data_IF_402976164625
#
_entry.id   IF_402976164625
#
_cell.length_a   1.000
_cell.length_b   1.000
_cell.length_c   1.000
_cell.angle_alpha   90.00
_cell.angle_beta   90.00
_cell.angle_gamma   90.00
#
_symmetry.space_group_name_H-M   'P 1'
#
loop_
_entity.id
_entity.type
_entity.pdbx_description
1 polymer ?
#
# COMPACT_ATOMS: atom_id res chain seq x y z
N UNK A 1 -9.71 4.67 -2.58
CA UNK A 1 -11.22 3.85 -2.09
C UNK A 1 -12.03 4.21 -2.82
N UNK A 2 -12.92 4.93 -2.73
CA UNK A 2 -14.34 5.32 -3.29
C UNK A 2 -14.52 5.85 -4.71
N UNK A 3 -13.64 7.07 -4.96
CA UNK A 3 -12.92 6.99 -6.63
C UNK A 3 -12.58 6.15 -6.85
N UNK A 4 -11.61 5.45 -6.84
CA UNK A 4 -11.20 3.87 -6.93
C UNK A 4 -11.93 3.30 -7.72
N UNK A 5 -13.27 2.77 -6.78
CA UNK A 5 -13.94 2.19 -7.49
C UNK A 5 -15.13 2.97 -8.41
N UNK A 6 -15.57 4.14 -8.35
CA UNK A 6 -16.09 5.13 -9.25
C UNK A 6 -14.87 4.93 -10.68
N UNK A 7 -13.52 5.00 -10.75
CA UNK A 7 -12.94 4.63 -11.89
C UNK A 7 -12.53 3.54 -12.69
N UNK A 8 -12.76 2.05 -11.75
CA UNK A 8 -13.08 0.79 -12.14
C UNK A 8 -14.15 0.66 -12.95
N UNK A 9 -15.37 1.42 -12.38
CA UNK A 9 -16.76 1.08 -13.26
C UNK A 9 -16.98 1.99 -14.60
N UNK A 10 -16.15 3.02 -14.67
CA UNK A 10 -15.81 3.98 -16.01
C UNK A 10 -15.07 3.32 -17.04
N UNK A 11 -14.15 2.57 -16.79
CA UNK A 11 -13.16 1.76 -17.20
C UNK A 11 -13.61 0.23 -17.30
N UNK A 12 -14.93 -0.23 -17.62
CA UNK A 12 -15.31 -1.07 -17.65
C UNK A 12 -14.95 -1.71 -19.36
N UNK A 13 -15.03 -0.74 -19.92
CA UNK A 13 -14.45 -1.39 -21.52
C UNK A 13 -13.08 -1.56 -22.09
N UNK A 14 -11.93 -0.68 -20.94
CA UNK A 14 -10.40 -1.06 -20.81
C UNK A 14 -10.53 -2.65 -20.14
N UNK A 15 -11.11 -2.81 -19.14
CA UNK A 15 -11.32 -4.38 -18.61
C UNK A 15 -11.71 -5.05 -19.94
N UNK A 16 -12.45 -4.96 -20.89
CA UNK A 16 -12.85 -5.77 -22.00
C UNK A 16 -11.94 -5.85 -22.79
N UNK A 17 -10.93 -5.25 -22.97
CA UNK A 17 -9.69 -4.90 -23.80
C UNK A 17 -8.70 -5.90 -23.45
N UNK A 18 -8.33 -5.97 -21.69
CA UNK A 18 -7.44 -6.57 -21.48
C UNK A 18 -8.09 -7.36 -20.02
N UNK A 19 -8.85 -8.44 -19.85
CA UNK A 19 -9.25 -8.85 -18.54
C UNK A 19 -8.31 -9.22 -17.48
N UNK A 20 -7.40 -9.76 -18.01
CA UNK A 20 -6.11 -9.90 -17.28
C UNK A 20 -5.48 -8.88 -16.39
N UNK A 21 -6.16 -7.44 -17.02
CA UNK A 21 -5.75 -6.55 -16.12
C UNK A 21 -6.32 -5.90 -14.38
N UNK A 22 -7.31 -7.07 -14.20
CA UNK A 22 -8.04 -6.78 -12.81
C UNK A 22 -6.78 -7.53 -11.78
N UNK A 23 -6.30 -8.36 -12.89
CA UNK A 23 -5.11 -9.10 -11.46
C UNK A 23 -4.20 -8.43 -11.25
N UNK A 24 -3.94 -7.41 -12.03
CA UNK A 24 -2.58 -6.51 -11.32
C UNK A 24 -2.94 -5.15 -10.76
N UNK A 25 -4.74 -4.64 -10.50
CA UNK A 25 -4.72 -3.68 -9.98
C UNK A 25 -4.87 -3.69 -8.23
N UNK A 26 -4.92 -4.83 -8.17
CA UNK A 26 -4.86 -4.06 -6.55
C UNK A 26 -3.51 -4.29 -6.05
N UNK A 27 -2.24 -5.73 -6.30
CA UNK A 27 -1.30 -5.31 -6.08
C UNK A 27 -0.22 -4.34 -6.43
N UNK A 28 -0.86 -3.90 -7.70
CA UNK A 28 -0.18 -2.65 -8.51
C UNK A 28 -0.57 -1.33 -7.17
N UNK A 29 -1.45 -1.19 -7.15
CA UNK A 29 -2.34 0.11 -5.67
C UNK A 29 -1.55 -0.18 -4.66
N UNK A 30 -1.19 -1.25 -3.86
CA UNK A 30 -0.88 -1.42 -2.85
C UNK A 30 0.75 -1.88 -2.89
N UNK A 31 1.12 -2.02 -3.73
CA UNK A 31 2.95 -1.58 -4.05
C UNK A 31 3.05 0.05 -4.12
N UNK A 32 2.79 0.65 -4.52
CA UNK A 32 3.06 2.10 -4.59
C UNK A 32 1.83 2.54 -3.26
N UNK A 33 1.61 1.86 -2.62
CA UNK A 33 1.15 2.72 -0.93
C UNK A 33 2.32 1.97 -0.40
N UNK A 34 2.59 0.92 -0.41
CA UNK A 34 4.02 0.72 0.03
C UNK A 34 5.48 1.36 0.48
N UNK A 35 5.93 1.50 -1.27
CA UNK A 35 7.06 2.03 -1.29
C UNK A 35 6.99 3.64 -1.23
N UNK A 36 6.15 4.23 -1.20
CA UNK A 36 5.86 5.65 -0.59
C UNK A 36 5.62 5.95 0.94
N UNK A 37 4.67 5.23 0.82
CA UNK A 37 4.48 5.05 2.66
C UNK A 37 5.55 4.80 3.26
N UNK A 38 6.45 4.16 3.01
CA UNK A 38 7.71 3.68 3.57
C UNK A 38 8.56 4.90 3.26
N UNK A 39 8.78 5.23 1.90
CA UNK A 39 9.89 6.88 1.78
C UNK A 39 9.30 7.52 2.93
N UNK A 40 7.76 7.85 3.27
CA UNK A 40 7.01 8.69 4.10
C UNK A 40 7.69 8.67 5.57
N UNK A 41 7.62 7.52 5.43
CA UNK A 41 8.54 7.05 6.71
C UNK A 41 9.85 7.48 7.00
N UNK A 42 10.36 7.17 5.93
CA UNK A 42 11.89 7.16 6.49
C UNK A 42 11.96 8.98 6.30
N UNK A 43 11.75 9.62 5.32
CA UNK A 43 11.46 11.59 5.49
C UNK A 43 11.28 11.76 6.80
N UNK A 44 10.16 11.12 7.53
CA UNK A 44 9.45 11.31 8.96
C UNK A 44 11.02 11.14 9.67
N UNK A 45 11.60 9.90 9.78
CA UNK A 45 12.47 9.57 10.67
C UNK A 45 13.37 10.69 10.93
N UNK A 46 13.92 10.45 9.18
CA UNK A 46 15.28 11.65 8.83
C UNK A 46 15.18 13.13 9.28
N UNK A 47 13.71 13.51 9.36
CA UNK A 47 13.54 15.22 9.73
C UNK A 47 13.70 15.20 11.40
N UNK A 48 13.27 13.85 12.33
CA UNK A 48 12.80 14.29 13.48
C UNK A 48 14.27 13.61 14.37
N UNK A 49 15.25 13.12 13.71
CA UNK A 49 16.54 12.17 14.19
C UNK A 49 17.73 14.01 13.59
N UNK A 50 17.23 14.88 12.62
CA UNK A 50 17.82 16.02 12.32
C UNK A 50 18.82 15.82 10.91
N UNK A 51 19.16 14.68 10.87
CA UNK A 51 19.17 14.30 9.48
C UNK A 51 19.78 14.90 8.22
N UNK A 52 18.25 15.14 8.11
CA UNK A 52 17.76 15.72 6.96
C UNK A 52 16.74 17.26 6.85
N UNK A 53 17.26 17.95 6.42
CA UNK A 53 16.90 19.63 6.73
C UNK A 53 15.51 19.17 5.16
N UNK A 54 14.42 20.24 6.12
CA UNK A 54 13.37 20.09 5.16
C UNK A 54 13.67 21.48 3.86
N UNK A 55 14.54 21.30 3.10
CA UNK A 55 15.27 22.16 2.17
C UNK A 55 15.58 21.42 0.88
N UNK A 56 14.80 20.65 0.29
CA UNK A 56 14.76 19.93 -0.91
C UNK A 56 16.13 19.90 -1.62
N UNK A 57 17.59 19.84 -0.14
CA UNK A 57 18.20 18.80 -0.77
C UNK A 57 18.82 17.88 0.18
N UNK A 58 20.45 17.90 -0.34
CA UNK A 58 20.73 16.39 0.70
C UNK A 58 20.84 15.03 0.14
N UNK A 59 21.93 14.64 0.59
CA UNK A 59 22.51 13.48 0.22
C UNK A 59 21.30 12.10 0.57
N UNK A 60 21.23 12.25 1.68
CA UNK A 60 20.18 11.59 2.02
C UNK A 60 18.47 11.54 1.31
N UNK A 61 18.19 12.99 1.03
CA UNK A 61 16.65 12.87 0.02
C UNK A 61 17.33 12.20 -1.15
N UNK A 62 18.50 12.31 -2.43
CA UNK A 62 18.58 11.66 -3.21
C UNK A 62 18.62 10.53 -3.19
N UNK A 63 19.46 10.03 -1.96
CA UNK A 63 19.21 8.65 -1.95
C UNK A 63 18.16 7.91 -1.81
N UNK A 64 16.61 8.37 -0.82
CA UNK A 64 15.58 8.03 -1.01
C UNK A 64 14.79 7.88 -2.06
N UNK A 65 14.61 9.38 -2.71
CA UNK A 65 14.46 9.13 -4.04
C UNK A 65 14.96 8.12 -5.35
N UNK A 66 16.43 7.74 -5.34
CA UNK A 66 16.57 7.17 -5.68
C UNK A 66 16.00 5.42 -5.75
N UNK A 67 16.16 5.13 -4.39
CA UNK A 67 16.00 4.30 -4.32
C UNK A 67 14.23 3.78 -4.47
N UNK A 68 13.61 4.47 -3.94
CA UNK A 68 12.16 4.72 -4.48
C UNK A 68 11.78 4.15 -5.59
N UNK A 69 12.77 5.12 -6.81
CA UNK A 69 12.31 4.67 -8.01
C UNK A 69 12.94 3.55 -8.62
N UNK A 70 13.60 2.72 -8.10
CA UNK A 70 14.50 1.75 -8.24
C UNK A 70 13.22 0.47 -7.85
N UNK A 71 12.97 0.67 -6.45
CA UNK A 71 11.86 -0.17 -6.16
C UNK A 71 10.98 0.24 -6.94
N UNK A 72 10.26 1.06 -7.48
CA UNK A 72 9.30 0.89 -8.48
C UNK A 72 9.42 -0.03 -9.57
N UNK A 73 10.61 0.42 -10.42
CA UNK A 73 10.94 -0.28 -11.65
C UNK A 73 11.38 -1.62 -11.28
N UNK A 74 11.69 -2.44 -10.11
CA UNK A 74 12.04 -3.90 -9.71
C UNK A 74 10.60 -4.31 -9.92
N UNK A 75 9.73 -3.88 -8.66
CA UNK A 75 8.74 -4.64 -8.17
C UNK A 75 7.40 -3.99 -9.54
N UNK A 76 7.71 -3.64 -10.25
CA UNK A 76 6.39 -3.07 -11.54
C UNK A 76 7.04 -3.99 -12.55
N UNK A 77 8.40 -4.99 -12.86
CA UNK A 77 8.53 -5.74 -13.68
C UNK A 77 7.89 -7.46 -13.47
N UNK A 78 8.38 -7.11 -11.24
CA UNK A 78 8.10 -8.28 -10.89
C UNK A 78 6.46 -8.49 -10.99
N UNK A 79 5.42 -7.14 -10.88
CA UNK A 79 4.32 -7.30 -10.77
C UNK A 79 3.48 -7.71 -11.67
N UNK A 80 3.92 -7.40 -12.85
CA UNK A 80 3.71 -7.75 -14.10
C UNK A 80 4.03 -9.17 -14.43
N UNK A 81 5.25 -9.77 -13.87
CA UNK A 81 5.29 -11.34 -14.50
C UNK A 81 4.29 -11.87 -13.51
N UNK A 82 4.04 -11.44 -12.37
CA UNK A 82 3.31 -12.69 -11.20
C UNK A 82 1.71 -12.06 -11.60
N UNK A 83 0.85 -11.24 -11.78
CA UNK A 83 -0.20 -11.18 -12.97
C UNK A 83 -0.26 -12.03 -13.84
N UNK A 84 0.73 -11.89 -14.73
CA UNK A 84 0.16 -12.52 -15.90
C UNK A 84 0.73 -14.07 -15.99
N UNK A 85 1.48 -14.57 -15.19
CA UNK A 85 1.70 -15.98 -14.60
C UNK A 85 0.13 -16.39 -14.21
N UNK A 86 -0.22 -15.83 -13.16
CA UNK A 86 -1.78 -15.60 -12.63
C UNK A 86 -2.95 -16.17 -13.31
N UNK A 87 -2.70 -14.92 -14.22
CA UNK A 87 -4.48 -14.64 -15.09
C UNK A 87 -3.98 -15.80 -16.34
N UNK A 88 -2.53 -16.36 -16.47
CA UNK A 88 -2.85 -17.58 -17.27
C UNK A 88 -3.35 -18.79 -16.48
N UNK A 89 -2.82 -18.90 -15.34
CA UNK A 89 -3.43 -20.36 -13.81
C UNK A 89 -4.91 -20.18 -14.26
N UNK A 90 -5.56 -18.66 -14.50
CA UNK A 90 -6.84 -18.59 -14.56
C UNK A 90 -7.66 -18.91 -16.01
N UNK A 91 -6.81 -19.13 -16.79
CA UNK A 91 -7.48 -19.70 -18.00
C UNK A 91 -7.64 -18.16 -18.99
N UNK A 92 -7.04 -16.97 -18.41
CA UNK A 92 -7.10 -15.77 -19.35
C UNK A 92 -5.94 -15.58 -20.48
N UNK A 93 -6.14 -15.36 -21.74
CA UNK A 93 -5.50 -15.41 -22.37
C UNK A 93 -4.68 -13.57 -22.59
N UNK A 94 -3.29 -13.98 -22.60
CA UNK A 94 -2.35 -12.90 -21.44
C UNK A 94 -1.46 -12.91 -22.61
N UNK A 95 -0.34 -11.91 -23.21
CA UNK A 95 0.68 -11.41 -23.14
C UNK A 95 1.45 -11.00 -22.10
N UNK A 96 2.32 -11.93 -21.52
CA UNK A 96 3.51 -11.63 -20.73
C UNK A 96 4.14 -9.84 -20.95
N UNK A 97 4.68 -9.65 -21.96
CA UNK A 97 5.23 -8.31 -22.34
C UNK A 97 4.20 -7.18 -21.99
N UNK A 98 3.03 -7.69 -22.34
CA UNK A 98 2.15 -6.46 -22.65
C UNK A 98 1.75 -6.50 -20.73
N UNK A 99 1.83 -7.18 -19.89
CA UNK A 99 1.16 -6.71 -18.29
C UNK A 99 2.43 -6.39 -18.18
N UNK A 100 3.38 -6.78 -18.30
CA UNK A 100 5.43 -5.76 -17.99
C UNK A 100 4.86 -4.44 -18.23
N UNK A 101 5.39 -4.32 -19.70
CA UNK A 101 5.11 -2.80 -19.61
C UNK A 101 3.99 -2.07 -19.42
N UNK A 102 2.93 -2.57 -19.21
CA UNK A 102 1.42 -1.53 -18.54
C UNK A 102 1.43 -1.59 -16.91
N UNK A 103 2.42 -2.64 -16.12
CA UNK A 103 3.33 -2.32 -15.08
C UNK A 103 3.87 -1.48 -14.59
N UNK A 104 4.85 -0.92 -15.86
CA UNK A 104 6.07 -0.64 -15.44
C UNK A 104 5.50 1.01 -16.18
N UNK A 105 5.27 1.06 -17.29
CA UNK A 105 5.02 2.76 -17.23
C UNK A 105 4.13 3.33 -16.73
N UNK A 106 3.14 2.84 -15.93
CA UNK A 106 2.09 2.80 -15.09
C UNK A 106 2.90 3.28 -13.76
N UNK A 107 3.86 2.56 -13.16
CA UNK A 107 4.45 2.47 -12.37
C UNK A 107 5.43 3.80 -12.33
N UNK A 108 5.91 4.02 -13.36
CA UNK A 108 7.30 4.94 -13.86
C UNK A 108 6.49 6.43 -14.03
N UNK A 109 5.27 6.43 -14.42
CA UNK A 109 4.44 7.56 -14.38
C UNK A 109 3.82 8.02 -12.75
N UNK A 110 3.19 6.89 -12.38
CA UNK A 110 3.17 7.17 -11.19
C UNK A 110 3.54 7.50 -9.79
N UNK A 111 5.14 7.03 -9.69
CA UNK A 111 6.23 7.77 -9.37
C UNK A 111 6.43 9.19 -9.31
N UNK A 112 6.38 9.44 -10.23
CA UNK A 112 6.78 11.22 -10.60
C UNK A 112 6.17 12.21 -9.70
N UNK A 113 4.58 11.98 -9.61
CA UNK A 113 3.82 12.31 -8.77
C UNK A 113 3.79 11.89 -7.14
N UNK A 114 3.99 10.70 -7.20
CA UNK A 114 4.03 10.20 -5.97
C UNK A 114 5.13 10.17 -4.86
N UNK A 115 6.52 10.43 -5.60
CA UNK A 115 7.70 11.10 -5.05
C UNK A 115 7.18 12.66 -4.84
N UNK A 116 6.75 13.37 -5.99
CA UNK A 116 6.66 14.58 -5.42
C UNK A 116 5.93 15.14 -4.34
N UNK A 117 4.48 14.13 -4.77
CA UNK A 117 3.58 14.41 -2.95
C UNK A 117 4.61 13.58 -1.58
N UNK A 118 4.78 13.19 -1.48
CA UNK A 118 5.81 12.32 -0.59
C UNK A 118 6.76 13.23 -0.01
N UNK A 119 7.68 13.89 -0.58
CA UNK A 119 8.58 15.20 -0.14
C UNK A 119 8.03 15.94 -0.05
N UNK A 120 6.83 16.70 -0.65
CA UNK A 120 5.96 17.70 -0.02
C UNK A 120 5.39 17.37 1.23
N UNK A 121 4.54 16.30 1.52
CA UNK A 121 3.62 16.32 2.29
C UNK A 121 4.73 16.53 3.74
N UNK A 122 5.60 14.92 4.04
CA UNK A 122 6.98 14.91 4.66
C UNK A 122 7.32 16.43 5.14
N UNK A 123 7.32 16.99 3.99
CA UNK A 123 8.65 18.53 4.73
C UNK A 123 7.30 19.70 5.06
N UNK A 124 6.25 19.53 4.28
CA UNK A 124 5.31 20.84 4.47
C UNK A 124 4.90 20.13 6.19
N UNK A 125 4.50 19.04 6.19
CA UNK A 125 4.26 18.27 7.66
C UNK A 125 5.20 19.18 9.02
N UNK A 126 6.46 18.86 8.33
CA UNK A 126 7.74 19.02 9.72
C UNK A 126 7.62 20.69 9.32
N UNK A 127 7.60 21.32 8.38
CA UNK A 127 7.43 23.15 8.57
C UNK A 127 6.31 23.82 9.23
N UNK A 128 5.19 23.00 9.26
CA UNK A 128 4.09 23.25 10.42
C UNK A 128 4.14 23.02 11.58
N UNK A 129 4.96 22.74 12.31
CA UNK A 129 5.39 21.41 13.03
C UNK A 129 4.09 21.07 13.69
N UNK A 130 3.54 19.81 12.67
CA UNK A 130 3.16 18.87 12.24
C UNK A 130 3.61 17.26 12.35
N UNK A 131 3.79 16.48 12.96
CA UNK A 131 4.27 15.24 12.68
C UNK A 131 4.40 14.13 11.34
N UNK A 132 5.45 14.10 10.77
CA UNK A 132 4.69 13.83 9.15
C UNK A 132 4.84 12.45 8.90
N UNK A 133 4.91 11.13 10.58
CA UNK A 133 4.54 9.82 10.70
C UNK A 133 2.93 10.07 10.35
N UNK A 134 2.12 11.42 11.26
CA UNK A 134 0.70 11.14 11.21
C UNK A 134 -0.08 11.58 9.58
N UNK A 135 0.79 12.21 9.40
CA UNK A 135 0.49 12.69 8.08
C UNK A 135 0.78 12.49 6.43
N UNK A 136 1.97 11.24 6.60
CA UNK A 136 2.38 11.26 5.01
C UNK A 136 1.67 9.86 4.83
N UNK A 137 1.58 8.94 5.78
CA UNK A 137 1.13 7.75 5.19
C UNK A 137 -0.65 7.52 4.80
N UNK A 138 -1.34 7.76 5.68
CA UNK A 138 -2.82 8.05 4.85
C UNK A 138 -3.09 9.30 3.73
N UNK A 139 -2.49 10.39 3.61
CA UNK A 139 -1.85 11.26 2.57
C UNK A 139 -1.79 10.38 0.78
N UNK A 140 -0.93 9.16 1.18
CA UNK A 140 0.26 8.38 0.02
C UNK A 140 -0.93 7.30 0.24
N UNK A 141 -1.56 6.79 0.94
CA UNK A 141 -1.92 5.84 0.22
C UNK A 141 -3.37 5.91 -0.44
N UNK A 142 -4.31 7.17 0.12
CA UNK A 142 -4.98 7.88 -1.14
C UNK A 142 -5.29 8.39 -2.43
N UNK A 143 -3.94 8.98 -2.22
CA UNK A 143 -2.95 9.31 -3.15
C UNK A 143 -2.53 8.32 -4.36
N UNK A 144 -2.15 7.34 -3.66
CA UNK A 144 -1.56 6.42 -4.77
C UNK A 144 -2.79 5.13 -5.29
N UNK A 145 -4.06 5.52 -4.58
CA UNK A 145 -5.14 4.72 -5.14
C UNK A 145 -5.77 6.07 -6.16
N UNK A 146 -6.19 7.00 -6.19
CA UNK A 146 -6.17 8.18 -7.27
C UNK A 146 -6.03 8.39 -8.44
N UNK A 147 -3.97 8.39 -8.43
CA UNK A 147 -3.37 8.02 -8.97
C UNK A 147 -2.58 7.00 -9.87
N UNK A 148 -2.91 5.90 -9.33
CA UNK A 148 -2.29 4.48 -9.73
C UNK A 148 -3.03 4.16 -10.76
N UNK A 149 -4.71 3.87 -10.56
CA UNK A 149 -5.13 3.49 -11.51
C UNK A 149 -5.50 4.40 -13.38
N UNK A 150 -5.72 5.46 -12.50
CA UNK A 150 -6.07 6.53 -14.12
C UNK A 150 -4.40 6.33 -15.38
N UNK A 151 -3.25 6.15 -14.29
CA UNK A 151 -1.70 5.86 -15.10
C UNK A 151 -1.59 4.26 -15.57
N UNK A 152 -2.28 3.06 -14.71
CA UNK A 152 -2.81 2.02 -14.79
C UNK A 152 -3.37 2.09 -16.81
N UNK A 153 -4.38 2.54 -16.25
CA UNK A 153 -5.35 2.33 -17.52
C UNK A 153 -4.77 3.47 -18.82
N UNK A 154 -3.97 4.73 -18.57
CA UNK A 154 -3.47 4.95 -19.62
C UNK A 154 -2.48 4.36 -20.39
N UNK A 155 -1.90 3.62 -19.59
CA UNK A 155 -0.36 2.69 -19.83
C UNK A 155 -1.48 1.29 -20.62
N UNK A 156 -2.07 0.81 -20.23
CA UNK A 156 -2.84 -0.21 -21.25
C UNK A 156 -3.26 0.33 -22.52
N UNK A 157 -3.49 1.55 -22.69
CA UNK A 157 -4.18 2.22 -23.64
C UNK A 157 -2.65 2.06 -24.80
N UNK A 158 -2.13 2.88 -24.35
CA UNK A 158 -0.25 2.89 -25.17
C UNK A 158 0.38 2.06 -25.05
N UNK A 159 0.57 0.75 -24.63
CA UNK A 159 0.63 -0.63 -24.88
C UNK A 159 0.28 -1.32 -26.09
N UNK A 160 -1.45 -1.06 -25.98
CA UNK A 160 -1.99 -1.81 -26.67
C UNK A 160 -2.08 -1.29 -28.06
N UNK A 161 -2.17 0.16 -28.25
CA UNK A 161 -2.15 1.01 -29.27
C UNK A 161 -0.82 1.34 -30.16
N UNK A 162 0.17 0.51 -29.19
CA UNK A 162 1.87 0.78 -29.77
C UNK A 162 1.82 -0.89 -31.16
N UNK A 163 2.63 -0.30 -31.96
CA UNK A 163 3.19 -1.79 -33.03
C UNK A 163 3.87 -2.40 -32.47
N UNK A 164 3.98 -3.62 -33.08
CA UNK A 164 4.64 -4.66 -31.81
C UNK A 164 6.41 -4.67 -31.73
N UNK A 165 7.25 -3.92 -33.27
CA UNK A 165 8.51 -2.91 -32.62
C UNK A 165 8.74 -2.27 -32.00
N UNK A 166 7.57 -1.52 -31.48
CA UNK A 166 7.79 -0.04 -30.80
C UNK A 166 7.85 -1.02 -29.50
N UNK A 167 6.68 -1.91 -29.19
CA UNK A 167 6.65 -2.39 -27.76
C UNK A 167 7.91 -3.23 -27.52
N UNK A 168 8.46 -3.95 -28.36
CA UNK A 168 9.75 -4.44 -28.47
C UNK A 168 10.98 -3.93 -28.09
N UNK A 169 10.70 -2.63 -28.35
CA UNK A 169 12.28 -1.71 -28.28
C UNK A 169 11.67 -1.21 -26.53
N UNK A 170 10.75 -0.74 -26.27
CA UNK A 170 10.39 -0.52 -25.30
C UNK A 170 10.48 -1.76 -24.70
N UNK A 171 10.44 -2.92 -24.15
CA UNK A 171 10.21 -3.87 -23.23
C UNK A 171 11.85 -4.42 -23.35
N UNK A 172 12.67 -4.20 -24.08
CA UNK A 172 14.31 -4.14 -24.01
C UNK A 172 14.78 -2.66 -23.40
N UNK A 173 14.37 -1.73 -23.09
CA UNK A 173 15.03 -0.34 -22.33
C UNK A 173 14.53 -0.75 -20.88
N UNK A 174 13.31 -1.27 -20.51
CA UNK A 174 12.94 -1.62 -19.64
C UNK A 174 13.68 -2.84 -18.89
N UNK A 175 13.73 -4.02 -19.51
CA UNK A 175 14.90 -4.80 -18.58
C UNK A 175 16.13 -4.94 -18.56
N UNK A 176 16.47 -3.56 -19.38
CA UNK A 176 18.00 -3.08 -19.34
C UNK A 176 17.57 -1.90 -17.73
N UNK A 177 16.73 -1.73 -17.68
CA UNK A 177 16.63 -0.69 -16.53
C UNK A 177 16.49 -1.70 -15.35
N UNK A 178 16.06 -2.87 -15.11
CA UNK A 178 15.54 -3.70 -14.53
C UNK A 178 16.57 -4.54 -13.94
N UNK A 179 17.57 -4.57 -15.00
CA UNK A 179 19.10 -5.39 -14.63
C UNK A 179 19.61 -4.38 -14.09
N UNK A 180 19.93 -3.19 -14.55
CA UNK A 180 20.64 -2.04 -13.80
C UNK A 180 20.02 -1.84 -12.07
N UNK A 181 18.88 -1.86 -12.10
CA UNK A 181 18.39 -1.51 -10.70
C UNK A 181 18.93 -2.93 -9.97
N UNK A 182 18.79 -3.63 -10.86
CA UNK A 182 19.25 -5.43 -9.25
C UNK A 182 20.88 -5.12 -9.00
N UNK A 183 21.42 -4.60 -9.83
CA UNK A 183 22.91 -4.31 -9.90
C UNK A 183 23.42 -3.57 -8.80
N UNK A 184 22.49 -2.21 -9.15
CA UNK A 184 23.20 -1.13 -8.43
C UNK A 184 23.19 -0.93 -6.67
N UNK A 185 22.67 -1.92 -6.14
CA UNK A 185 23.09 -2.25 -4.70
C UNK A 185 24.68 -2.23 -4.96
N UNK A 186 24.91 -3.59 -5.70
CA UNK A 186 26.38 -4.58 -5.64
C UNK A 186 27.52 -3.82 -6.03
N UNK A 187 26.86 -1.94 -7.01
CA UNK A 187 28.08 -1.36 -7.60
C UNK A 187 28.61 -0.46 -6.33
N UNK A 188 29.73 0.11 -6.74
CA UNK A 188 30.30 0.84 -5.90
C UNK A 188 29.66 2.51 -5.70
N UNK A 189 28.98 2.57 -6.72
CA UNK A 189 28.63 3.92 -7.41
C UNK A 189 27.52 4.47 -5.49
N UNK A 190 27.15 3.26 -5.29
CA UNK A 190 25.95 3.49 -4.54
C UNK A 190 26.13 3.96 -3.37
N UNK A 191 25.40 4.63 -1.83
CA UNK A 191 25.34 4.91 -0.84
C UNK A 191 25.56 3.49 -0.27
N UNK A 192 26.06 3.50 1.31
CA UNK A 192 25.22 2.52 2.40
C UNK A 192 24.36 2.99 2.75
N UNK A 193 23.38 3.68 2.38
CA UNK A 193 22.35 4.36 3.20
C UNK A 193 20.93 3.71 1.86
N UNK A 194 21.50 3.97 1.03
CA UNK A 194 20.60 3.48 -0.34
C UNK A 194 20.82 1.81 -0.77
N UNK A 195 22.05 0.92 -0.69
CA UNK A 195 21.93 -0.22 -0.72
C UNK A 195 21.13 -1.01 0.76
N UNK A 196 20.92 0.08 1.88
CA UNK A 196 20.14 -0.65 2.80
C UNK A 196 18.98 -0.62 2.39
N UNK A 197 18.28 0.76 2.21
CA UNK A 197 17.01 0.60 1.87
C UNK A 197 16.69 -0.76 0.65
N UNK A 198 17.16 -0.63 -0.46
CA UNK A 198 16.78 -1.82 -1.61
C UNK A 198 16.94 -2.82 -0.92
N UNK A 199 18.07 -3.60 -0.45
CA UNK A 199 18.14 -5.01 0.18
C UNK A 199 17.32 -5.09 1.42
N UNK A 200 16.99 -4.66 2.02
CA UNK A 200 15.82 -4.35 2.97
C UNK A 200 14.25 -4.60 2.94
N UNK A 201 13.98 -3.69 2.11
CA UNK A 201 12.59 -3.28 1.09
C UNK A 201 12.59 -4.87 0.55
N UNK A 202 13.27 -4.70 -0.35
CA UNK A 202 12.96 -5.85 -1.74
C UNK A 202 12.14 -6.98 -1.32
N UNK A 203 12.60 -8.13 -0.62
CA UNK A 203 12.53 -9.25 -0.57
C UNK A 203 10.88 -9.27 0.51
N UNK A 204 10.79 -8.31 1.50
CA UNK A 204 9.53 -7.84 2.09
C UNK A 204 8.08 -7.58 1.30
N UNK A 205 8.46 -6.62 0.33
CA UNK A 205 7.89 -6.06 -1.01
C UNK A 205 7.76 -7.52 -1.83
N UNK A 206 8.95 -8.49 -2.03
CA UNK A 206 8.33 -9.41 -2.98
C UNK A 206 7.41 -10.45 -2.52
N UNK A 207 7.35 -10.49 -1.29
CA UNK A 207 6.45 -11.27 -0.70
C UNK A 207 5.28 -10.72 -0.34
N UNK A 208 4.60 -9.62 -0.03
CA UNK A 208 3.87 -8.69 0.03
C UNK A 208 3.21 -8.62 -1.24
N UNK A 209 3.84 -8.55 -2.53
CA UNK A 209 3.37 -8.63 -4.09
C UNK A 209 2.59 -10.17 -4.12
N UNK A 210 3.15 -11.20 -3.61
CA UNK A 210 2.87 -12.54 -3.79
C UNK A 210 1.59 -12.44 -2.88
N UNK A 211 1.45 -11.82 -1.88
CA UNK A 211 0.06 -12.56 -0.64
C UNK A 211 -0.54 -11.32 -1.22
N UNK A 212 -0.44 -9.79 -1.77
CA UNK A 212 -1.82 -9.15 -3.22
C UNK A 212 -2.39 -9.94 -3.47
N UNK A 213 -1.06 -10.40 -4.37
CA UNK A 213 -1.91 -11.26 -5.59
C UNK A 213 -3.02 -12.46 -4.95
N UNK A 214 -2.24 -13.37 -4.72
CA UNK A 214 -3.00 -14.34 -3.47
C UNK A 214 -4.48 -14.22 -2.53
N UNK A 215 -4.43 -12.77 -2.32
CA UNK A 215 -5.40 -12.23 -1.15
C UNK A 215 -6.77 -11.75 -2.23
N UNK A 216 -6.31 -11.22 -3.33
CA UNK A 216 -7.04 -10.52 -4.53
C UNK A 216 -8.27 -11.59 -5.27
N UNK A 217 -6.82 -13.00 -5.09
CA UNK A 217 -7.84 -14.05 -5.45
C UNK A 217 -9.02 -14.44 -4.84
N UNK A 218 -8.80 -14.95 -3.40
CA UNK A 218 -9.44 -15.51 -2.14
C UNK A 218 -10.37 -14.71 -2.12
N UNK A 219 -10.30 -12.88 -2.16
CA UNK A 219 -11.32 -12.56 -1.98
C UNK A 219 -12.49 -12.69 -3.18
N UNK A 220 -11.73 -12.79 -4.29
CA UNK A 220 -12.43 -13.06 -5.72
C UNK A 220 -13.03 -14.45 -5.46
N UNK A 221 -12.92 -15.77 -4.63
CA UNK A 221 -13.96 -16.68 -4.19
C UNK A 221 -14.96 -16.29 -2.86
N UNK A 222 -14.12 -15.99 -1.91
CA UNK A 222 -15.06 -15.50 -1.12
C UNK A 222 -16.71 -14.76 -1.32
N UNK A 223 -16.60 -13.73 -2.61
CA UNK A 223 -17.65 -12.82 -2.77
C UNK A 223 -19.07 -13.58 -3.37
N UNK A 224 -18.70 -15.25 -3.52
CA UNK A 224 -20.12 -15.90 -3.46
C UNK A 224 -21.14 -16.24 -2.60
N UNK A 225 -20.51 -15.58 -1.39
CA UNK A 225 -21.27 -15.62 0.04
C UNK A 225 -21.53 -14.12 0.22
N UNK A 226 -20.68 -13.49 -0.10
CA UNK A 226 -20.86 -11.78 0.19
C UNK A 226 -21.61 -10.77 -0.77
N UNK A 227 -22.56 -11.82 -1.87
CA UNK A 227 -22.98 -11.09 -2.90
C UNK A 227 -24.74 -10.70 -1.95
N UNK A 228 -24.64 -11.36 -1.38
CA UNK A 228 -26.21 -11.36 -0.85
C UNK A 228 -26.17 -10.17 0.54
N UNK A 229 -24.88 -9.54 0.62
CA UNK A 229 -25.16 -8.31 1.52
C UNK A 229 -24.08 -7.10 0.64
N UNK A 230 -24.48 -6.61 -0.24
CA UNK A 230 -23.79 -5.36 -1.34
C UNK A 230 -23.42 -4.25 -1.02
N UNK A 231 -24.03 -4.36 0.62
CA UNK A 231 -23.62 -3.02 1.29
C UNK A 231 -22.29 -3.48 2.11
N UNK A 232 -21.85 -4.46 2.22
CA UNK A 232 -19.99 -4.98 2.78
C UNK A 232 -19.33 -4.27 1.72
N UNK A 233 -19.89 -5.16 0.67
CA UNK A 233 -18.74 -5.10 -0.28
C UNK A 233 -18.18 -3.46 -0.74
N UNK A 234 -18.99 -2.23 -0.30
CA UNK A 234 -18.86 -1.06 -0.42
C UNK A 234 -17.97 -0.17 0.62
N UNK A 235 -18.16 -1.20 1.90
CA UNK A 235 -17.26 -0.61 2.93
C UNK A 235 -15.64 -1.27 2.91
N UNK A 236 -15.87 -2.75 2.77
CA UNK A 236 -14.43 -3.33 2.39
C UNK A 236 -13.19 -2.85 2.35
N UNK A 237 -13.25 -1.94 0.62
CA UNK A 237 -11.89 -1.22 0.76
C UNK A 237 -11.68 -0.15 1.20
N UNK A 238 -12.57 0.87 1.95
CA UNK A 238 -11.89 1.82 2.67
C UNK A 238 -11.80 1.33 3.95
N UNK A 239 -12.00 0.23 4.47
CA UNK A 239 -11.79 -0.98 5.66
C UNK A 239 -10.49 -1.34 5.76
N UNK A 240 -10.16 -1.62 4.80
CA UNK A 240 -8.79 -1.97 4.75
C UNK A 240 -7.55 -1.41 4.83
N UNK A 241 -8.18 -0.40 3.52
CA UNK A 241 -7.03 1.29 3.37
C UNK A 241 -6.68 1.94 4.81
N UNK A 242 -7.85 2.26 5.26
CA UNK A 242 -7.70 3.12 6.58
C UNK A 242 -7.30 2.24 7.45
N UNK A 243 -7.31 0.79 7.92
CA UNK A 243 -7.00 0.05 8.69
C UNK A 243 -5.21 -0.43 8.19
N UNK A 244 -4.37 -0.10 7.03
CA UNK A 244 -3.25 -0.08 6.65
C UNK A 244 -2.92 1.62 6.97
N UNK A 245 -3.79 2.11 6.88
CA UNK A 245 -3.04 3.69 7.17
C UNK A 245 -3.00 3.77 8.47
N UNK A 246 -3.59 3.45 9.28
CA UNK A 246 -3.40 3.25 10.88
C UNK A 246 -1.88 2.96 11.18
N UNK A 247 -2.59 1.16 10.76
CA UNK A 247 -0.74 0.42 10.89
C UNK A 247 0.39 1.21 10.24
N UNK A 248 0.15 1.78 9.39
CA UNK A 248 1.24 2.58 8.69
C UNK A 248 1.77 3.89 9.66
N UNK A 249 1.05 4.36 9.81
CA UNK A 249 1.32 5.49 11.34
C UNK A 249 1.77 5.09 12.53
N UNK A 250 1.07 3.73 12.70
CA UNK A 250 2.00 3.08 13.92
C UNK A 250 3.51 2.47 13.83
N UNK A 251 3.65 2.09 12.99
CA UNK A 251 4.67 1.69 12.10
C UNK A 251 5.64 3.19 11.59
N UNK A 252 5.53 4.18 11.43
CA UNK A 252 6.32 5.11 11.32
C UNK A 252 7.06 5.78 12.56
N UNK A 253 5.71 5.79 13.58
CA UNK A 253 5.87 6.41 14.99
C UNK A 253 6.67 5.53 15.82
N UNK A 254 6.49 3.88 15.23
CA UNK A 254 7.88 2.85 16.06
C UNK A 254 9.08 3.28 15.33
N UNK A 255 9.40 3.53 14.23
CA UNK A 255 10.78 3.72 13.89
C UNK A 255 11.20 4.87 14.46
N UNK A 256 10.55 5.86 14.16
CA UNK A 256 11.05 7.13 14.81
C UNK A 256 11.59 7.44 16.16
N UNK A 257 10.45 7.01 16.73
CA UNK A 257 10.90 6.08 18.38
C UNK A 257 12.34 5.68 18.59
N UNK A 258 12.06 4.26 17.74
CA UNK A 258 13.60 3.96 17.90
C UNK A 258 14.71 4.44 17.57
N UNK A 259 14.47 5.11 16.36
CA UNK A 259 15.94 5.96 15.69
C UNK A 259 16.26 7.56 16.63
N UNK A 260 15.13 7.86 17.55
CA UNK A 260 15.58 8.74 18.24
C UNK A 260 15.55 8.36 19.55
N UNK A 261 15.76 6.86 19.73
CA UNK A 261 15.84 6.52 21.69
C UNK A 261 15.05 6.65 22.70
N UNK A 262 14.11 7.60 22.12
CA UNK A 262 12.71 7.42 22.79
C UNK A 262 12.22 6.23 23.00
N UNK A 263 12.02 5.39 22.58
CA UNK A 263 11.82 3.76 22.85
C UNK A 263 12.66 2.79 22.59
N UNK A 264 12.57 2.45 23.71
CA UNK A 264 13.29 1.11 24.26
C UNK A 264 13.35 -0.50 23.42
N UNK A 265 13.79 -1.17 22.90
CA UNK A 265 13.99 -2.40 22.66
C UNK A 265 13.11 -3.38 23.48
N UNK A 266 12.11 -3.75 23.76
CA UNK A 266 11.74 -4.98 24.72
C UNK A 266 11.00 -5.54 24.62
N UNK A 267 10.75 -7.22 24.66
CA UNK A 267 10.00 -8.40 24.76
C UNK A 267 8.11 -7.22 25.13
N UNK A 268 7.98 -7.22 26.33
CA UNK A 268 6.60 -6.22 25.84
C UNK A 268 6.40 -5.13 26.18
N UNK A 269 5.11 -4.49 25.33
CA UNK A 269 5.30 -3.24 24.75
C UNK A 269 5.44 -1.94 26.15
N UNK A 270 6.54 -1.37 26.23
CA UNK A 270 6.45 -0.35 26.87
C UNK A 270 5.67 0.59 26.95
N UNK A 271 5.40 1.94 27.92
CA UNK A 271 4.19 2.58 28.61
C UNK A 271 3.85 3.33 27.21
N UNK A 272 4.79 4.44 26.49
CA UNK A 272 5.33 4.44 25.21
C UNK A 272 4.34 4.29 24.53
N UNK A 273 4.67 2.89 23.99
CA UNK A 273 4.07 1.91 23.06
C UNK A 273 2.29 1.51 23.25
N UNK A 274 2.05 1.15 24.42
CA UNK A 274 0.78 1.53 24.82
C UNK A 274 -0.74 2.55 25.00
N UNK A 275 0.71 3.88 24.77
CA UNK A 275 0.18 5.52 24.76
C UNK A 275 0.13 5.19 22.69
N UNK A 276 0.42 5.13 22.16
CA UNK A 276 0.54 5.26 20.95
C UNK A 276 -0.56 4.00 20.52
N UNK A 277 -0.54 2.77 21.21
CA UNK A 277 -1.99 1.83 20.78
C UNK A 277 -3.56 2.52 21.31
N UNK A 278 -3.27 2.88 22.60
CA UNK A 278 -4.47 4.03 22.91
C UNK A 278 -4.95 4.97 21.84
N UNK A 279 -3.78 5.49 21.16
CA UNK A 279 -3.80 7.01 20.24
C UNK A 279 -4.45 6.13 19.53
N UNK A 280 -4.55 5.10 18.51
CA UNK A 280 -4.45 4.06 17.27
C UNK A 280 -6.04 3.76 17.71
N UNK A 281 -6.59 3.25 18.75
CA UNK A 281 -8.16 2.76 19.01
C UNK A 281 -8.92 4.25 18.97
N UNK A 282 -8.68 5.10 19.76
CA UNK A 282 -9.66 6.45 20.10
C UNK A 282 -9.15 7.15 18.37
N UNK A 283 -8.40 6.70 17.51
CA UNK A 283 -8.41 7.17 15.84
C UNK A 283 -9.80 6.27 15.27
N UNK A 284 -9.62 5.00 15.20
CA UNK A 284 -10.12 3.95 14.95
C UNK A 284 -11.62 4.17 15.60
N UNK A 285 -11.98 4.69 16.66
CA UNK A 285 -13.40 4.69 16.45
C UNK A 285 -14.41 6.06 16.18
N UNK A 286 -13.42 6.67 15.37
CA UNK A 286 -13.82 7.65 14.58
C UNK A 286 -13.85 7.35 13.38
N UNK A 287 -12.79 6.95 12.70
CA UNK A 287 -12.43 6.19 11.16
C UNK A 287 -13.72 5.08 11.36
N UNK A 288 -13.50 4.05 12.05
CA UNK A 288 -14.38 2.97 11.31
C UNK A 288 -15.86 3.22 11.68
N UNK A 289 -16.28 4.12 12.18
CA UNK A 289 -18.07 4.47 12.60
C UNK A 289 -18.27 5.30 11.22
N UNK A 290 -17.20 6.07 10.73
CA UNK A 290 -17.31 6.99 9.31
C UNK A 290 -17.54 6.42 8.67
N UNK A 291 -16.36 4.99 8.46
CA UNK A 291 -16.86 3.93 7.08
C UNK A 291 -17.83 3.48 7.44
N UNK A 292 -18.64 2.91 8.16
CA UNK A 292 -19.73 2.57 8.14
C UNK A 292 -20.91 3.34 7.93
N UNK A 293 -20.99 4.72 7.94
CA UNK A 293 -21.72 5.89 7.72
C UNK A 293 -21.73 5.76 6.23
N UNK A 294 -20.63 6.30 5.87
CA UNK A 294 -20.86 6.49 4.37
C UNK A 294 -21.06 5.67 3.48
N UNK A 295 -20.47 4.01 3.97
CA UNK A 295 -21.28 3.02 3.24
C UNK A 295 -22.47 3.00 2.98
N UNK A 296 -23.37 3.42 4.42
CA UNK A 296 -24.55 2.80 4.20
C UNK A 296 -25.25 3.98 3.26
N UNK A 297 -24.62 5.27 3.61
CA UNK A 297 -25.22 6.46 2.09
C UNK A 297 -25.14 5.70 0.88
N UNK A 298 -23.60 5.72 0.41
CA UNK A 298 -23.18 5.42 -0.66
C UNK A 298 -24.13 4.09 -1.22
N UNK A 299 -23.99 3.05 -0.37
CA UNK A 299 -24.99 1.87 -0.94
C UNK A 299 -26.40 1.96 -0.95
N UNK A 300 -27.27 2.80 -0.75
CA UNK A 300 -28.52 3.40 -0.38
C UNK A 300 -28.53 4.30 -1.68
N UNK A 301 -27.50 5.55 -2.07
CA UNK A 301 -27.89 5.82 -3.35
C UNK A 301 -27.48 5.10 -4.37
N UNK A 302 -26.68 3.88 -4.38
CA UNK A 302 -26.84 2.90 -5.64
C UNK A 302 -27.99 1.83 -5.69
N UNK A 303 -28.88 2.37 -4.80
CA UNK A 303 -30.25 1.31 -4.95
C UNK A 303 -30.16 -0.13 -4.75
N UNK A 304 -28.83 -0.18 -3.77
CA UNK A 304 -28.15 -1.68 -3.53
C UNK A 304 -28.98 -2.19 -1.95
N UNK A 305 -29.37 -3.33 -1.41
CA UNK A 305 -30.03 -3.52 -0.55
C UNK A 305 -28.90 -3.65 0.35
N UNK A 306 -29.22 -3.12 1.94
CA UNK A 306 -28.06 -2.63 2.83
C UNK A 306 -28.52 -2.88 3.77
N UNK A 307 -28.00 -3.49 4.99
CA UNK A 307 -28.35 -3.66 6.58
C UNK A 307 -28.75 -2.04 7.03
N UNK A 308 -29.56 -1.79 8.33
CA UNK A 308 -29.36 -1.07 9.20
C UNK A 308 -28.17 0.15 9.48
N UNK A 309 -28.55 1.11 9.52
CA UNK A 309 -27.03 2.14 9.51
C UNK A 309 -26.53 1.58 10.67
N UNK A 310 -27.36 1.50 11.63
CA UNK A 310 -26.59 0.88 13.12
C UNK A 310 -25.69 -0.07 13.36
N UNK A 311 -26.44 -1.01 12.14
CA UNK A 311 -25.47 -2.54 12.00
C UNK A 311 -24.25 -2.46 11.75
N UNK A 312 -24.47 -1.47 10.34
CA UNK A 312 -23.40 -1.03 9.26
C UNK A 312 -22.34 -0.61 9.98
N UNK A 313 -22.85 0.94 11.30
CA UNK A 313 -21.52 1.38 11.98
C UNK A 313 -21.11 0.23 13.17
N UNK A 314 -21.78 -0.57 13.68
CA UNK A 314 -21.60 -1.32 14.33
C UNK A 314 -20.53 -2.54 14.13
N UNK A 315 -20.73 -3.36 13.08
CA UNK A 315 -20.05 -3.80 12.66
C UNK A 315 -18.73 -3.45 11.96
N UNK A 316 -18.38 -1.98 11.60
CA UNK A 316 -17.42 -1.67 10.82
C UNK A 316 -16.97 -1.34 12.29
N UNK A 317 -17.24 -0.76 13.12
CA UNK A 317 -16.30 -0.46 14.28
C UNK A 317 -15.69 -1.61 15.08
N UNK A 318 -16.85 -2.33 15.22
CA UNK A 318 -16.11 -3.76 15.99
C UNK A 318 -14.99 -4.27 15.29
N UNK A 319 -15.01 -4.45 14.32
CA UNK A 319 -14.06 -5.19 13.20
C UNK A 319 -12.90 -4.49 13.39
N UNK A 320 -13.23 -2.99 12.98
CA UNK A 320 -12.51 -2.06 13.34
C UNK A 320 -10.85 -2.17 14.39
N UNK A 321 -11.82 -2.06 15.72
CA UNK A 321 -11.18 -2.49 16.97
C UNK A 321 -10.68 -3.07 17.34
N UNK A 322 -10.97 -4.70 16.71
CA UNK A 322 -10.03 -5.62 16.55
C UNK A 322 -9.02 -6.07 15.59
N UNK A 323 -9.56 -5.24 14.56
CA UNK A 323 -7.93 -5.14 13.41
C UNK A 323 -7.24 -4.15 14.21
N UNK A 324 -7.29 -2.50 14.79
CA UNK A 324 -6.66 -2.19 15.20
C UNK A 324 -5.39 -2.64 16.38
N UNK A 325 -6.53 -3.46 17.26
CA UNK A 325 -5.75 -4.20 18.39
C UNK A 325 -4.50 -5.28 17.31
N UNK A 326 -5.10 -6.05 16.79
CA UNK A 326 -4.13 -6.78 16.13
C UNK A 326 -2.93 -6.53 15.44
N UNK A 327 -2.94 -5.05 14.73
CA UNK A 327 -1.99 -4.15 14.00
C UNK A 327 -1.31 -3.55 14.77
N UNK A 328 -1.83 -3.32 16.25
CA UNK A 328 -0.87 -2.81 16.92
C UNK A 328 0.42 -3.87 17.61
N UNK A 329 0.18 -5.00 18.29
CA UNK A 329 1.26 -5.39 18.16
C UNK A 329 2.02 -6.33 17.15
N UNK A 330 1.26 -6.32 15.77
CA UNK A 330 2.10 -6.58 14.74
C UNK A 330 3.17 -5.50 14.47
N UNK A 331 3.05 -4.33 14.33
CA UNK A 331 3.18 -3.15 14.25
C UNK A 331 4.70 -3.24 14.99
N UNK A 332 4.16 -3.13 16.31
CA UNK A 332 5.25 -3.03 17.43
C UNK A 332 6.28 -4.41 17.25
N UNK A 333 5.90 -5.70 17.36
CA UNK A 333 7.05 -6.27 17.29
C UNK A 333 7.81 -6.36 15.94
N UNK A 334 7.00 -6.37 14.66
CA UNK A 334 7.99 -5.88 13.39
C UNK A 334 8.78 -4.94 13.46
N UNK A 335 8.74 -3.63 14.15
CA UNK A 335 9.10 -2.87 14.19
C UNK A 335 10.50 -3.17 15.01
N UNK A 336 10.56 -3.41 15.98
CA UNK A 336 11.32 -4.05 17.36
C UNK A 336 12.43 -5.14 16.89
N UNK A 337 11.76 -6.14 16.60
CA UNK A 337 12.65 -7.36 15.86
C UNK A 337 13.77 -6.65 14.19
N UNK A 338 13.05 -5.89 13.97
CA UNK A 338 14.03 -5.46 12.66
C UNK A 338 14.71 -4.77 13.48
N UNK A 339 14.68 -3.60 14.27
CA UNK A 339 15.77 -2.44 14.68
C UNK A 339 16.45 -3.37 15.59
N UNK A 340 16.43 -4.55 16.19
CA UNK A 340 17.45 -5.56 17.16
C UNK A 340 17.95 -6.11 16.18
N UNK A 341 17.57 -6.64 15.12
CA UNK A 341 18.67 -7.26 13.88
C UNK A 341 19.40 -6.43 13.10
N UNK A 342 19.64 -4.89 13.62
CA UNK A 342 20.08 -4.08 12.39
C UNK A 342 19.03 -3.46 10.94
N UNK A 343 18.03 -4.03 10.82
CA UNK A 343 17.00 -3.91 9.71
C UNK A 343 16.42 -2.68 10.13
N UNK A 344 16.23 -1.52 8.88
CA UNK A 344 15.75 -0.31 9.41
C UNK A 344 13.98 -0.18 9.76
N UNK A 345 13.31 -0.69 10.79
CA UNK A 345 11.73 -0.30 10.84
C UNK A 345 10.92 -0.06 9.59
N UNK A 346 11.76 1.42 9.14
CA UNK A 346 11.09 1.99 8.08
C UNK A 346 11.30 1.55 6.71
N UNK A 347 11.75 0.40 6.30
CA UNK A 347 11.72 -0.45 4.95
C UNK A 347 11.09 -1.97 4.90
N UNK A 348 10.71 -2.51 6.50
CA UNK A 348 9.96 -3.35 6.39
C UNK A 348 8.33 -3.45 7.35
N UNK A 349 8.61 -2.50 8.32
CA UNK A 349 7.26 -2.65 9.34
C UNK A 349 5.98 -2.48 8.28
N UNK A 350 6.10 -0.94 7.51
CA UNK A 350 4.98 -0.97 6.66
C UNK A 350 4.39 -1.68 5.01
N UNK A 351 5.38 -2.36 5.07
CA UNK A 351 4.81 -3.36 3.63
C UNK A 351 4.52 -4.88 4.11
N UNK A 352 4.33 -5.11 5.22
CA UNK A 352 4.18 -6.06 6.13
C UNK A 352 3.59 -6.14 6.68
N UNK A 353 2.53 -4.97 7.38
CA UNK A 353 1.53 -4.71 8.16
C UNK A 353 0.78 -4.76 6.88
N UNK A 354 0.40 -3.38 5.85
CA UNK A 354 -0.27 -4.01 4.55
C UNK A 354 -0.89 -5.01 3.97
N UNK A 355 0.56 -6.00 3.71
CA UNK A 355 0.46 -7.05 3.11
C UNK A 355 -0.20 -8.20 4.07
N UNK A 356 -0.32 -7.72 4.82
CA UNK A 356 -0.78 -8.56 6.12
C UNK A 356 -2.30 -8.37 6.26
N UNK A 357 -3.13 -6.88 5.68
CA UNK A 357 -3.89 -6.11 5.90
C UNK A 357 -5.43 -6.62 5.53
N UNK A 358 -5.28 -7.27 4.09
CA UNK A 358 -6.13 -7.74 3.58
C UNK A 358 -6.84 -9.07 3.69
N UNK A 359 -5.52 -9.66 4.55
CA UNK A 359 -6.02 -11.16 5.16
C UNK A 359 -6.36 -11.24 6.37
N UNK A 360 -5.85 -10.07 7.36
CA UNK A 360 -6.32 -10.18 8.60
C UNK A 360 -7.95 -8.85 9.06
N UNK A 361 -7.82 -7.91 7.90
CA UNK A 361 -8.56 -6.82 7.56
C UNK A 361 -10.28 -7.57 7.93
N UNK A 362 -10.46 -8.71 6.20
CA UNK A 362 -11.25 -9.19 5.44
C UNK A 362 -11.80 -10.31 6.64
N UNK A 363 -10.77 -10.80 7.49
CA UNK A 363 -10.92 -12.19 8.45
C UNK A 363 -11.93 -11.31 10.01
N UNK A 364 -11.13 -10.34 10.10
CA UNK A 364 -12.26 -9.44 11.14
C UNK A 364 -13.08 -9.14 11.49
N UNK A 365 -13.60 -8.80 9.81
CA UNK A 365 -15.00 -8.19 9.43
C UNK A 365 -16.05 -9.37 9.06
N UNK A 366 -15.30 -10.72 8.40
CA UNK A 366 -16.18 -11.78 8.30
C UNK A 366 -16.64 -12.15 9.82
N UNK A 367 -15.29 -12.32 10.82
CA UNK A 367 -15.60 -12.68 11.82
C UNK A 367 -16.79 -11.79 12.83
N UNK A 368 -16.95 -10.62 12.63
CA UNK A 368 -17.92 -9.77 12.96
C UNK A 368 -19.67 -10.03 12.20
N UNK A 369 -19.49 -10.08 11.00
CA UNK A 369 -20.40 -10.77 10.41
C UNK A 369 -21.06 -11.84 10.40
N UNK A 370 -20.03 -12.95 11.34
CA UNK A 370 -21.02 -14.21 11.82
C UNK A 370 -21.25 -14.02 12.99
N UNK A 371 -20.89 -13.17 13.83
CA UNK A 371 -21.36 -12.72 15.33
C UNK A 371 -22.51 -12.11 15.29
N UNK A 372 -22.72 -11.42 14.14
CA UNK A 372 -24.08 -10.19 14.23
C UNK A 372 -24.76 -11.16 13.38
N UNK A 373 -25.09 -12.50 13.04
CA UNK A 373 -25.87 -13.50 11.98
C UNK A 373 -26.02 -12.86 10.63
N UNK A 374 -25.16 -12.39 10.00
CA UNK A 374 -25.16 -11.58 8.84
C UNK A 374 -25.27 -12.88 7.67
N UNK A 375 -23.54 -13.36 8.27
CA UNK A 375 -23.46 -14.19 7.09
C UNK A 375 -23.45 -15.95 8.65
#
# INVERSE_FOLDING_TARGET
DLITGIIMGISTSSLQMLPALIVLIPPAIGMRGNIFASLGSRLGTSLHTGQLSPDFKGKILKDNVNSSFILTILMSIYLGIIAAFTAHFLGMDVNIIDMILISLLAGVLSAFFMLALTIATAFFSYRRGWDPDNVTTPIITLAGDIITLPFLFLSLHLVIGMGGEAKLALFYIFIILGVISVFIPFSKLSSQYLKKILIESTPIMLIGGLLGTFSGSILGNSFEGLIGIAGILTMMPAFLEDGGAIGGILAAKFSSALHIGSLEYSLTPPKEAWKMFLSMHLIGLIVFSLIGIFAFFISKSLSVEVLPLHEMIAISLIAGEILILIVNFMAYYASVISFKHGIDPDNVTIPIITSMMDIIGTGCLILVLILFGVL
#
